data_IF_765544921333
#
_entry.id   IF_765544921333
#
_cell.length_a   1.000
_cell.length_b   1.000
_cell.length_c   1.000
_cell.angle_alpha   90.00
_cell.angle_beta   90.00
_cell.angle_gamma   90.00
#
_symmetry.space_group_name_H-M   'P 1'
#
loop_
_entity.id
_entity.type
_entity.pdbx_description
1 polymer ?
#
# COMPACT_ATOMS: atom_id res chain seq x y z
N UNK A 1 -12.00 -26.54 0.61
CA UNK A 1 -11.80 -25.93 -0.73
C UNK A 1 -10.15 -24.98 -0.27
N UNK A 2 -10.18 -23.92 0.49
CA UNK A 2 -9.01 -23.22 1.34
C UNK A 2 -7.62 -24.07 1.86
N UNK A 3 -7.98 -25.19 2.12
CA UNK A 3 -6.27 -25.72 2.84
C UNK A 3 -5.44 -26.30 1.58
N UNK A 4 -6.01 -26.75 0.79
CA UNK A 4 -5.00 -27.15 -0.72
C UNK A 4 -3.98 -25.77 -0.94
N UNK A 5 -4.50 -24.49 -0.71
CA UNK A 5 -3.52 -23.70 -1.28
C UNK A 5 -2.68 -23.08 -0.25
N UNK A 6 -2.94 -23.64 1.56
CA UNK A 6 -1.53 -23.11 1.98
C UNK A 6 -0.73 -24.35 2.46
N UNK A 7 -0.89 -25.58 1.73
CA UNK A 7 0.19 -26.98 1.40
C UNK A 7 1.11 -26.44 0.41
N UNK A 8 0.07 -25.93 -0.94
CA UNK A 8 1.10 -25.20 -2.04
C UNK A 8 2.15 -24.38 -1.56
N UNK A 9 2.10 -23.45 -0.75
CA UNK A 9 2.98 -22.13 -0.67
C UNK A 9 4.09 -22.37 0.15
N UNK A 10 4.82 -23.42 0.37
CA UNK A 10 5.85 -23.47 1.31
C UNK A 10 6.68 -24.47 0.66
N UNK A 11 6.95 -24.44 -0.61
CA UNK A 11 7.97 -25.35 -1.31
C UNK A 11 7.44 -26.38 -2.00
N UNK A 12 5.89 -26.19 -2.60
CA UNK A 12 5.21 -27.48 -3.43
C UNK A 12 5.25 -27.03 -4.88
N UNK A 13 5.90 -25.59 -5.54
CA UNK A 13 5.86 -25.11 -6.58
C UNK A 13 6.42 -26.10 -7.45
N UNK A 14 7.51 -26.73 -7.01
CA UNK A 14 8.74 -27.77 -7.42
C UNK A 14 8.06 -29.63 -7.68
N UNK A 15 6.80 -29.21 -6.19
CA UNK A 15 6.54 -30.51 -6.20
C UNK A 15 5.17 -31.11 -6.80
N UNK A 16 4.64 -30.04 -7.16
CA UNK A 16 3.15 -29.81 -8.00
C UNK A 16 3.65 -31.00 -8.95
N UNK A 17 4.90 -30.06 -9.69
CA UNK A 17 4.94 -30.35 -11.08
C UNK A 17 5.30 -31.68 -11.70
N UNK A 18 5.32 -32.65 -10.66
CA UNK A 18 5.85 -34.01 -10.59
C UNK A 18 4.33 -34.81 -10.61
N UNK A 19 3.73 -34.06 -9.50
CA UNK A 19 2.08 -34.60 -9.73
C UNK A 19 0.87 -34.29 -10.39
N UNK A 20 1.22 -33.32 -11.56
CA UNK A 20 0.35 -32.99 -12.58
C UNK A 20 0.61 -33.47 -13.77
N UNK A 21 0.19 -34.58 -13.23
CA UNK A 21 -0.13 -35.84 -14.47
C UNK A 21 -1.59 -35.89 -15.52
N UNK A 22 -2.14 -35.47 -14.65
CA UNK A 22 -4.03 -35.46 -14.93
C UNK A 22 -4.22 -33.84 -15.85
N UNK A 23 -4.58 -34.19 -17.08
CA UNK A 23 -5.20 -33.67 -17.82
C UNK A 23 -6.13 -32.46 -17.16
N UNK A 24 -7.03 -32.61 -16.34
CA UNK A 24 -8.08 -31.90 -15.45
C UNK A 24 -6.95 -31.46 -14.72
N UNK A 25 -6.24 -31.31 -13.80
CA UNK A 25 -5.39 -30.63 -13.03
C UNK A 25 -4.54 -29.16 -13.52
N UNK A 26 -4.32 -29.69 -14.71
CA UNK A 26 -3.88 -28.69 -15.79
C UNK A 26 -5.04 -27.30 -16.33
N UNK A 27 -5.45 -27.95 -16.72
CA UNK A 27 -6.64 -27.17 -16.94
C UNK A 27 -7.74 -26.20 -15.85
N UNK A 28 -7.87 -27.10 -14.82
CA UNK A 28 -7.90 -26.22 -12.74
C UNK A 28 -6.43 -25.29 -12.81
N UNK A 29 -5.49 -25.52 -13.02
CA UNK A 29 -4.80 -24.61 -12.73
C UNK A 29 -4.89 -23.46 -13.90
N UNK A 30 -4.90 -23.28 -15.38
CA UNK A 30 -5.10 -22.69 -16.14
C UNK A 30 -6.43 -21.54 -15.63
N UNK A 31 -7.31 -21.88 -15.35
CA UNK A 31 -8.71 -21.30 -14.59
C UNK A 31 -8.50 -20.86 -13.52
N UNK A 32 -7.61 -21.54 -12.55
CA UNK A 32 -7.02 -20.48 -11.45
C UNK A 32 -6.54 -19.48 -11.84
N UNK A 33 -5.45 -19.77 -12.83
CA UNK A 33 -4.52 -18.36 -13.13
C UNK A 33 -4.94 -17.36 -13.37
N UNK A 34 -6.51 -17.43 -14.40
CA UNK A 34 -7.46 -16.41 -14.78
C UNK A 34 -8.41 -15.61 -13.53
N UNK A 35 -8.51 -16.64 -12.76
CA UNK A 35 -9.19 -16.36 -11.25
C UNK A 35 -8.33 -15.23 -10.74
N UNK A 36 -7.32 -16.15 -10.51
CA UNK A 36 -5.64 -15.01 -9.59
C UNK A 36 -5.60 -13.43 -10.64
N UNK A 37 -5.73 -13.66 -11.25
CA UNK A 37 -5.54 -12.66 -12.47
C UNK A 37 -6.36 -11.56 -12.56
N UNK A 38 -7.84 -11.71 -12.80
CA UNK A 38 -9.27 -11.20 -12.35
C UNK A 38 -9.31 -10.46 -10.81
N UNK A 39 -9.01 -11.33 -10.01
CA UNK A 39 -8.63 -10.39 -8.51
C UNK A 39 -7.92 -9.89 -8.38
N UNK A 40 -6.64 -10.28 -8.71
CA UNK A 40 -5.76 -8.83 -8.68
C UNK A 40 -5.96 -7.57 -9.38
N UNK A 41 -6.43 -7.50 -10.30
CA UNK A 41 -6.55 -6.56 -11.16
C UNK A 41 -7.54 -5.94 -10.28
N UNK A 42 -8.78 -6.49 -9.95
CA UNK A 42 -9.93 -5.92 -9.11
C UNK A 42 -9.58 -5.56 -7.94
N UNK A 43 -7.87 -5.48 -7.31
CA UNK A 43 -7.48 -5.50 -6.18
C UNK A 43 -6.91 -4.51 -6.04
N UNK A 44 -6.19 -4.07 -7.59
CA UNK A 44 -5.34 -3.05 -8.16
C UNK A 44 -6.33 -1.82 -8.31
N UNK A 45 -7.72 -2.26 -9.02
CA UNK A 45 -8.37 -0.92 -8.98
C UNK A 45 -9.09 -0.50 -7.43
N UNK A 46 -9.05 -1.58 -6.70
CA UNK A 46 -9.52 -1.09 -5.39
C UNK A 46 -8.44 -0.06 -4.60
N UNK A 47 -7.13 -0.30 -4.71
CA UNK A 47 -5.94 0.48 -4.18
C UNK A 47 -5.87 1.64 -4.77
N UNK A 48 -5.77 1.69 -6.29
CA UNK A 48 -6.02 3.03 -6.92
C UNK A 48 -6.85 4.27 -6.38
N UNK A 49 -8.05 3.76 -6.16
CA UNK A 49 -9.44 4.12 -5.33
C UNK A 49 -8.99 5.02 -4.50
N UNK A 50 -8.98 3.97 -3.80
CA UNK A 50 -8.38 3.87 -2.00
C UNK A 50 -6.73 5.66 -2.54
N UNK A 51 -6.33 5.31 -3.14
CA UNK A 51 -4.84 6.50 -3.49
C UNK A 51 -5.57 7.54 -4.01
N UNK A 52 -6.60 7.75 -4.69
CA UNK A 52 -7.01 8.83 -5.30
C UNK A 52 -8.06 9.49 -4.11
N UNK A 53 -8.90 8.63 -3.40
CA UNK A 53 -9.60 9.39 -2.24
C UNK A 53 -8.55 9.63 -1.17
N UNK A 54 -7.05 9.18 -0.67
CA UNK A 54 -6.19 10.18 -0.05
C UNK A 54 -6.17 11.43 -0.39
N UNK A 55 -5.56 11.22 -1.81
CA UNK A 55 -4.87 12.35 -2.70
C UNK A 55 -6.29 13.42 -2.22
N UNK A 56 -7.59 13.19 -2.69
CA UNK A 56 -8.32 14.41 -2.62
C UNK A 56 -8.32 14.86 -1.39
N UNK A 57 -8.39 14.34 -0.21
CA UNK A 57 -8.47 14.71 1.05
C UNK A 57 -7.36 15.25 1.87
N UNK A 58 -5.95 14.90 1.30
CA UNK A 58 -4.87 15.25 1.89
C UNK A 58 -5.27 17.07 0.49
N UNK A 59 -5.32 17.29 -0.25
CA UNK A 59 -6.17 18.24 -0.54
C UNK A 59 -6.91 19.16 0.08
N UNK A 60 -8.18 18.85 0.45
CA UNK A 60 -9.00 19.06 1.22
C UNK A 60 -8.25 19.33 2.70
N UNK A 61 -7.46 19.19 3.51
CA UNK A 61 -7.11 19.09 4.45
C UNK A 61 -6.29 20.64 4.33
N UNK A 62 -4.92 20.31 3.58
CA UNK A 62 -4.69 21.90 2.85
C UNK A 62 -5.33 22.82 2.48
N UNK A 63 -6.67 22.62 1.61
CA UNK A 63 -6.95 23.99 1.86
C UNK A 63 -7.96 24.66 2.75
N UNK A 64 -8.13 23.64 3.67
CA UNK A 64 -9.10 23.44 5.28
C UNK A 64 -7.78 24.54 5.61
N UNK A 65 -6.62 24.24 6.03
CA UNK A 65 -5.19 24.84 6.58
C UNK A 65 -5.34 26.08 6.26
N UNK A 66 -4.82 26.37 4.93
CA UNK A 66 -4.68 27.74 4.96
C UNK A 66 -5.89 28.95 4.82
N UNK A 67 -7.36 28.41 4.80
CA UNK A 67 -8.20 29.50 5.28
C UNK A 67 -8.08 29.62 6.64
N UNK A 68 -7.68 28.80 7.69
CA UNK A 68 -7.60 28.97 8.93
C UNK A 68 -6.37 29.83 8.76
N UNK A 69 -5.76 29.83 8.80
CA UNK A 69 -4.14 30.33 8.83
C UNK A 69 -4.94 32.02 7.67
N UNK A 70 -5.35 32.01 6.97
CA UNK A 70 -5.99 33.16 6.43
C UNK A 70 -7.01 34.08 7.85
N UNK A 71 -7.93 33.36 8.21
CA UNK A 71 -8.61 33.99 9.32
C UNK A 71 -8.02 34.12 10.56
N UNK A 72 -6.95 33.40 10.84
CA UNK A 72 -6.20 33.92 11.98
C UNK A 72 -5.66 35.31 11.85
N UNK A 73 -4.88 34.90 10.83
CA UNK A 73 -4.27 36.53 10.23
C UNK A 73 -5.34 37.87 10.46
N UNK A 74 -6.41 37.48 9.96
CA UNK A 74 -7.38 38.55 9.77
C UNK A 74 -8.09 38.89 11.23
N UNK A 75 -8.26 37.77 12.12
CA UNK A 75 -8.59 37.75 13.20
C UNK A 75 -7.86 38.86 14.39
N UNK A 76 -6.26 38.09 14.65
CA UNK A 76 -5.39 39.40 14.61
C UNK A 76 -4.89 40.68 14.74
N UNK A 77 -5.62 40.87 13.05
CA UNK A 77 -5.53 42.09 12.30
C UNK A 77 -6.62 42.87 13.24
N UNK A 78 -7.63 42.24 13.58
CA UNK A 78 -9.29 43.08 13.92
C UNK A 78 -8.66 43.01 15.48
N UNK A 79 -8.25 42.15 16.32
CA UNK A 79 -7.47 42.12 17.46
C UNK A 79 -6.66 43.70 17.39
N UNK A 80 -6.15 43.69 16.86
CA UNK A 80 -4.42 44.93 16.43
C UNK A 80 -5.12 45.82 16.47
N UNK A 81 -6.21 46.10 15.77
CA UNK A 81 -7.25 47.54 15.51
C UNK A 81 -8.56 47.78 16.28
N UNK A 82 -8.37 47.12 17.35
CA UNK A 82 -9.45 47.27 18.30
C UNK A 82 -10.63 46.42 18.53
N UNK A 83 -11.31 46.14 17.38
CA UNK A 83 -12.37 45.50 16.81
C UNK A 83 -12.23 43.76 17.56
N UNK A 84 -12.59 43.90 18.87
CA UNK A 84 -13.22 42.94 19.54
C UNK A 84 -14.29 42.21 19.02
N UNK A 85 -14.78 42.33 18.87
CA UNK A 85 -16.29 42.24 18.05
C UNK A 85 -15.67 41.37 17.16
N UNK A 86 -15.15 41.77 16.01
CA UNK A 86 -14.82 40.92 14.81
C UNK A 86 -13.97 40.06 14.97
N UNK A 87 -13.32 39.93 16.24
CA UNK A 87 -12.07 38.57 16.64
C UNK A 87 -12.96 37.88 17.42
N UNK A 88 -13.96 38.05 18.02
CA UNK A 88 -14.78 37.26 18.30
C UNK A 88 -15.11 35.80 17.69
N UNK A 89 -16.20 37.23 16.59
CA UNK A 89 -16.63 36.04 15.57
C UNK A 89 -15.96 35.66 14.94
N UNK A 90 -14.44 35.38 14.72
CA UNK A 90 -13.73 35.11 13.87
C UNK A 90 -13.24 34.09 14.32
N UNK A 91 -13.11 34.15 16.08
CA UNK A 91 -12.18 32.91 16.85
C UNK A 91 -13.50 31.78 17.01
N UNK A 92 -14.98 32.28 16.40
CA UNK A 92 -15.84 31.45 16.53
C UNK A 92 -15.85 30.41 15.35
N UNK A 93 -15.51 30.89 14.64
CA UNK A 93 -15.55 30.33 13.11
C UNK A 93 -14.19 29.85 12.98
N UNK A 94 -13.13 30.20 13.62
CA UNK A 94 -11.94 29.17 13.56
C UNK A 94 -12.12 28.04 14.21
N UNK A 95 -12.91 27.94 15.74
CA UNK A 95 -12.86 26.85 16.39
C UNK A 95 -14.15 25.71 15.61
N UNK A 96 -14.96 26.22 15.10
CA UNK A 96 -15.65 25.11 13.80
C UNK A 96 -14.44 24.47 12.67
N UNK A 97 -14.25 25.75 12.41
CA UNK A 97 -12.97 24.85 11.11
C UNK A 97 -12.09 24.18 11.53
N UNK A 98 -11.47 24.13 12.97
CA UNK A 98 -10.17 23.41 13.53
C UNK A 98 -10.86 22.20 13.94
N UNK A 99 -12.27 22.00 14.21
CA UNK A 99 -13.10 21.07 14.73
C UNK A 99 -13.20 20.38 13.28
N UNK A 100 -13.23 21.10 12.00
CA UNK A 100 -13.25 20.26 10.67
C UNK A 100 -12.41 19.49 10.38
N UNK A 101 -11.21 20.30 10.49
CA UNK A 101 -9.76 20.17 10.33
C UNK A 101 -9.35 18.48 11.69
N UNK A 102 -9.59 18.62 12.46
CA UNK A 102 -9.09 17.67 13.72
C UNK A 102 -10.15 16.02 13.27
N UNK A 103 -11.53 16.62 12.92
CA UNK A 103 -12.56 15.29 12.76
C UNK A 103 -11.82 15.13 10.86
N UNK A 104 -11.43 15.52 9.89
CA UNK A 104 -10.73 15.25 8.99
C UNK A 104 -9.17 14.29 8.94
N UNK A 105 -8.40 14.56 10.09
CA UNK A 105 -7.42 14.16 10.50
C UNK A 105 -7.60 13.01 10.86
N UNK A 106 -8.75 12.44 11.92
CA UNK A 106 -8.67 11.29 12.13
C UNK A 106 -9.50 9.95 11.28
N UNK A 107 -10.30 11.19 10.51
CA UNK A 107 -10.58 9.70 9.31
C UNK A 107 -9.93 9.64 8.37
N UNK A 108 -8.65 10.76 8.20
CA UNK A 108 -7.51 9.85 7.12
C UNK A 108 -6.77 9.13 7.86
N UNK A 109 -6.13 9.26 9.19
CA UNK A 109 -5.49 8.41 9.62
C UNK A 109 -6.27 7.24 9.48
N UNK A 110 -7.63 7.05 10.18
CA UNK A 110 -7.81 5.74 10.05
C UNK A 110 -7.91 5.04 8.42
N UNK A 111 -7.92 5.51 7.68
CA UNK A 111 -7.98 5.28 6.18
C UNK A 111 -6.69 5.06 5.06
N UNK A 112 -5.46 5.60 6.09
CA UNK A 112 -4.50 5.40 5.47
C UNK A 112 -3.74 3.76 6.10
N UNK A 113 -3.87 3.82 7.22
CA UNK A 113 -3.90 1.83 7.73
C UNK A 113 -4.19 0.86 6.57
N UNK A 114 -5.60 1.58 6.35
CA UNK A 114 -6.58 0.70 5.53
C UNK A 114 -5.63 0.66 3.82
N UNK A 115 -5.72 2.12 3.50
CA UNK A 115 -4.17 2.40 2.28
C UNK A 115 -3.38 1.18 2.37
N UNK A 116 -2.68 1.03 3.56
CA UNK A 116 -1.48 0.42 3.91
C UNK A 116 -1.67 -0.64 3.69
N UNK A 117 -2.32 -1.26 4.02
CA UNK A 117 -3.02 -2.90 3.97
C UNK A 117 -3.38 -3.27 2.78
N UNK A 118 -3.93 -2.42 1.90
CA UNK A 118 -4.46 -3.20 0.53
C UNK A 118 -2.73 -2.81 -0.63
N UNK A 119 -2.50 -1.95 -0.04
CA UNK A 119 -0.71 -1.94 -0.73
C UNK A 119 0.21 -3.28 -0.21
N UNK A 120 -0.10 -3.83 1.33
CA UNK A 120 0.26 -5.52 0.93
C UNK A 120 -0.52 -5.86 0.47
N UNK A 121 -1.45 -6.01 0.42
CA UNK A 121 -2.25 -7.42 -0.38
C UNK A 121 -1.74 -7.89 -1.40
N UNK A 122 -1.96 -6.41 -2.07
CA UNK A 122 -1.84 -6.25 -3.59
C UNK A 122 -0.21 -6.96 -4.20
N UNK A 123 0.99 -6.41 -3.06
CA UNK A 123 2.56 -6.78 -3.03
C UNK A 123 2.14 -8.11 -2.93
N UNK A 124 1.70 -8.57 -2.04
CA UNK A 124 1.48 -10.38 -1.73
C UNK A 124 0.82 -11.16 -2.67
N UNK A 125 -0.58 -10.78 -3.39
CA UNK A 125 -0.83 -11.45 -4.73
C UNK A 125 -0.09 -10.95 -5.82
N UNK A 126 0.41 -10.37 -6.23
CA UNK A 126 1.06 -9.92 -6.77
C UNK A 126 3.03 -10.57 -7.29
N UNK A 127 3.18 -11.43 -6.56
CA UNK A 127 4.61 -11.92 -5.73
C UNK A 127 3.87 -13.46 -6.12
N UNK A 128 2.72 -14.14 -5.05
CA UNK A 128 2.06 -15.19 -5.11
C UNK A 128 1.86 -15.81 -6.99
N UNK A 129 1.03 -14.28 -7.75
CA UNK A 129 0.38 -14.83 -9.19
C UNK A 129 1.80 -15.15 -9.98
N UNK A 130 2.99 -14.37 -9.63
CA UNK A 130 4.02 -14.35 -10.67
C UNK A 130 4.45 -15.86 -10.32
N UNK A 131 4.98 -16.64 -8.87
CA UNK A 131 5.31 -17.84 -8.66
C UNK A 131 4.16 -18.96 -9.43
N UNK A 132 2.69 -18.62 -9.44
CA UNK A 132 1.81 -19.46 -9.99
C UNK A 132 2.24 -19.64 -11.44
N UNK A 133 2.57 -18.32 -11.82
CA UNK A 133 2.85 -18.31 -13.55
C UNK A 133 4.03 -19.15 -13.84
N UNK A 134 4.85 -18.87 -12.73
CA UNK A 134 6.36 -19.34 -13.24
C UNK A 134 6.29 -21.09 -12.70
N UNK A 135 5.45 -21.49 -12.20
CA UNK A 135 4.65 -22.96 -11.65
C UNK A 135 4.36 -23.71 -12.99
N UNK A 136 3.32 -22.91 -13.48
CA UNK A 136 2.59 -23.16 -14.89
C UNK A 136 3.73 -23.44 -16.14
N UNK A 137 4.60 -22.97 -16.29
CA UNK A 137 5.44 -22.80 -17.66
C UNK A 137 6.69 -23.90 -17.69
N UNK A 138 6.89 -24.50 -15.98
CA UNK A 138 7.79 -25.05 -15.72
C UNK A 138 6.68 -26.75 -15.74
N UNK A 139 5.61 -26.80 -15.16
CA UNK A 139 4.43 -27.65 -15.45
C UNK A 139 4.35 -28.33 -17.28
N UNK A 140 4.26 -27.23 -17.76
CA UNK A 140 3.33 -27.08 -19.43
C UNK A 140 5.05 -28.11 -20.43
N UNK A 141 6.16 -27.56 -19.31
CA UNK A 141 8.05 -28.23 -20.16
C UNK A 141 7.50 -29.73 -19.41
N UNK A 142 7.60 -29.92 -18.38
CA UNK A 142 7.30 -30.99 -17.88
C UNK A 142 6.69 -32.48 -18.47
N UNK A 143 5.60 -31.45 -18.75
CA UNK A 143 4.27 -32.24 -19.73
C UNK A 143 4.36 -32.65 -21.11
N UNK A 144 5.65 -32.01 -21.59
CA UNK A 144 5.87 -31.98 -23.34
C UNK A 144 6.99 -32.99 -23.09
N UNK A 145 7.78 -32.69 -22.04
CA UNK A 145 8.92 -33.90 -21.70
C UNK A 145 8.61 -35.41 -21.49
N UNK A 146 7.67 -35.56 -20.91
CA UNK A 146 6.52 -36.73 -20.46
C UNK A 146 6.20 -37.51 -21.82
N UNK A 147 5.58 -36.77 -22.55
CA UNK A 147 5.10 -36.61 -23.60
C UNK A 147 5.83 -37.29 -24.94
N UNK A 148 6.64 -36.81 -24.76
CA UNK A 148 7.85 -37.60 -26.29
C UNK A 148 8.31 -38.51 -25.35
N UNK A 149 8.48 -38.91 -23.94
CA UNK A 149 8.99 -39.58 -23.36
C UNK A 149 7.98 -40.93 -23.94
N UNK A 150 6.52 -40.97 -23.68
CA UNK A 150 5.74 -41.75 -23.80
C UNK A 150 5.43 -42.05 -25.40
N UNK A 151 5.61 -40.65 -26.09
CA UNK A 151 5.97 -41.88 -28.17
C UNK A 151 7.02 -42.34 -28.35
N UNK A 152 8.31 -42.28 -27.83
CA UNK A 152 9.38 -42.68 -27.97
C UNK A 152 9.62 -44.63 -27.39
N UNK A 153 8.76 -44.61 -26.07
CA UNK A 153 8.25 -46.13 -25.67
C UNK A 153 7.38 -46.74 -26.78
N UNK A 154 6.71 -45.81 -28.11
CA UNK A 154 5.86 -46.61 -28.55
C UNK A 154 6.35 -47.08 -30.17
N UNK A 155 7.89 -46.29 -30.00
CA UNK A 155 8.76 -46.54 -31.25
C UNK A 155 8.52 -45.42 -32.43
N UNK A 156 8.11 -44.14 -32.03
CA UNK A 156 7.52 -43.14 -32.15
C UNK A 156 7.80 -41.80 -31.78
N UNK A 157 9.51 -41.77 -32.22
CA UNK A 157 9.91 -40.15 -31.12
C UNK A 157 11.40 -40.02 -31.74
N UNK A 158 11.74 -39.09 -31.72
CA UNK A 158 13.05 -38.36 -32.02
C UNK A 158 14.00 -38.22 -30.56
N UNK A 159 15.12 -38.87 -30.83
CA UNK A 159 16.28 -39.24 -29.67
C UNK A 159 16.37 -37.31 -28.85
N UNK A 160 16.95 -36.72 -30.29
CA UNK A 160 17.24 -35.28 -30.49
C UNK A 160 16.20 -34.41 -29.33
N UNK A 161 14.81 -34.32 -30.15
CA UNK A 161 13.46 -34.08 -29.84
C UNK A 161 13.50 -33.72 -28.38
N UNK A 162 13.59 -35.11 -27.44
CA UNK A 162 13.37 -35.54 -26.14
C UNK A 162 14.78 -34.71 -25.72
N UNK A 163 15.78 -35.10 -25.88
CA UNK A 163 17.30 -34.34 -25.38
C UNK A 163 17.05 -32.51 -25.04
N UNK A 164 16.52 -31.87 -25.98
CA UNK A 164 16.46 -30.66 -25.94
C UNK A 164 15.30 -29.84 -25.16
N UNK A 165 14.11 -30.93 -25.27
CA UNK A 165 12.79 -30.88 -24.20
C UNK A 165 13.54 -30.62 -22.80
N UNK A 166 14.21 -31.73 -22.90
CA UNK A 166 14.96 -31.89 -21.37
C UNK A 166 16.00 -30.71 -20.72
N UNK A 167 16.84 -30.58 -21.91
CA UNK A 167 18.10 -29.13 -21.26
C UNK A 167 16.48 -27.90 -21.32
N UNK A 168 16.06 -27.67 -21.97
CA UNK A 168 14.79 -26.70 -22.01
C UNK A 168 14.46 -26.57 -20.44
N UNK A 169 13.59 -27.82 -20.05
CA UNK A 169 13.02 -28.35 -18.25
C UNK A 169 14.19 -27.83 -17.93
N UNK A 170 15.33 -27.74 -17.39
CA UNK A 170 16.53 -27.89 -16.63
C UNK A 170 17.15 -26.32 -16.78
N UNK A 171 16.48 -25.15 -17.52
CA UNK A 171 17.25 -24.16 -17.79
C UNK A 171 16.18 -23.21 -17.29
N UNK A 172 14.37 -23.26 -17.17
CA UNK A 172 13.67 -23.57 -16.48
C UNK A 172 13.72 -23.28 -15.25
N UNK A 173 14.04 -24.37 -14.65
CA UNK A 173 13.83 -24.75 -13.29
C UNK A 173 15.36 -24.47 -12.71
N UNK A 174 16.57 -24.19 -13.04
CA UNK A 174 17.38 -23.39 -12.64
C UNK A 174 16.66 -21.44 -12.73
N UNK A 175 16.84 -21.36 -13.93
CA UNK A 175 15.85 -19.40 -13.96
C UNK A 175 15.04 -19.43 -12.34
N UNK A 176 13.92 -20.28 -12.19
CA UNK A 176 12.91 -20.26 -11.02
C UNK A 176 14.28 -20.55 -10.08
N UNK A 177 14.61 -21.23 -9.88
CA UNK A 177 15.72 -21.39 -8.04
C UNK A 177 16.43 -20.01 -8.13
N UNK A 178 17.05 -19.34 -9.58
CA UNK A 178 17.28 -17.68 -9.31
C UNK A 178 16.72 -17.00 -8.81
N UNK A 179 15.52 -16.71 -9.33
CA UNK A 179 14.64 -15.98 -9.09
C UNK A 179 13.88 -16.27 -7.47
N UNK A 180 13.67 -17.51 -7.25
CA UNK A 180 13.22 -17.13 -5.75
C UNK A 180 13.81 -17.15 -4.80
N UNK A 181 15.52 -17.50 -4.73
CA UNK A 181 16.51 -16.63 -4.29
C UNK A 181 16.18 -15.33 -3.96
N UNK A 182 15.97 -14.58 -5.18
CA UNK A 182 16.05 -13.07 -5.26
C UNK A 182 14.88 -12.43 -4.84
N UNK A 183 13.35 -13.01 -4.51
CA UNK A 183 12.53 -13.09 -3.91
C UNK A 183 12.86 -13.16 -2.29
N UNK A 184 13.73 -13.94 -1.89
CA UNK A 184 13.67 -14.22 -0.54
C UNK A 184 14.62 -13.07 0.25
N UNK A 185 15.60 -12.34 -0.86
CA UNK A 185 16.57 -11.52 -0.42
C UNK A 185 15.76 -10.37 -0.26
N UNK A 186 14.86 -10.27 -1.16
CA UNK A 186 13.87 -9.07 -1.08
C UNK A 186 12.89 -9.19 -0.19
N UNK A 187 12.16 -9.83 -0.01
CA UNK A 187 11.66 -10.08 1.20
C UNK A 187 12.32 -9.87 2.93
N UNK A 188 13.66 -10.19 2.88
CA UNK A 188 14.18 -9.69 3.91
C UNK A 188 14.79 -8.89 4.09
N UNK A 189 15.42 -7.60 2.95
CA UNK A 189 15.37 -6.43 2.90
C UNK A 189 13.86 -5.61 3.43
N UNK A 190 13.05 -5.67 2.71
CA UNK A 190 11.72 -5.09 3.18
C UNK A 190 11.24 -5.75 4.79
N UNK A 191 11.88 -6.46 5.40
CA UNK A 191 11.56 -6.99 6.49
C UNK A 191 11.99 -5.96 7.71
N UNK A 192 13.69 -5.51 6.49
CA UNK A 192 14.44 -4.28 7.67
C UNK A 192 14.15 -3.14 7.44
N UNK A 193 13.23 -2.55 6.70
CA UNK A 193 12.63 -1.51 6.21
C UNK A 193 11.56 -0.56 7.67
N UNK A 194 11.53 0.61 7.40
CA UNK A 194 11.02 1.24 8.70
C UNK A 194 9.79 1.03 9.06
N UNK A 195 9.03 0.27 9.30
CA UNK A 195 7.70 0.71 10.16
C UNK A 195 8.07 1.47 11.42
N UNK A 196 9.10 1.57 11.83
CA UNK A 196 9.55 2.50 12.92
C UNK A 196 9.44 4.00 12.94
N UNK A 197 9.15 4.71 12.09
CA UNK A 197 8.94 6.39 12.10
C UNK A 197 7.55 6.91 12.81
N UNK A 198 6.50 5.90 12.31
CA UNK A 198 5.18 6.13 12.98
C UNK A 198 5.13 5.72 14.36
N UNK A 199 5.56 4.66 14.80
CA UNK A 199 5.67 4.57 16.29
C UNK A 199 6.78 5.38 16.83
N UNK A 200 7.70 5.64 16.15
CA UNK A 200 8.74 6.64 17.03
C UNK A 200 7.70 8.19 17.15
N UNK A 201 6.92 8.47 16.50
CA UNK A 201 6.12 9.64 16.70
C UNK A 201 5.60 9.22 17.43
N UNK A 202 4.78 8.53 17.82
CA UNK A 202 3.42 7.83 18.70
C UNK A 202 4.50 7.93 20.30
N UNK A 203 5.35 7.56 20.49
CA UNK A 203 6.52 6.93 21.73
C UNK A 203 6.74 8.61 22.07
N UNK A 204 7.26 9.39 20.67
CA UNK A 204 7.82 10.49 21.24
C UNK A 204 6.59 11.43 21.56
N UNK A 205 5.61 11.23 21.96
CA UNK A 205 4.08 11.92 22.13
C UNK A 205 3.51 13.12 21.48
N UNK A 206 3.84 13.02 20.47
CA UNK A 206 2.83 13.58 18.78
C UNK A 206 1.47 13.27 18.89
N UNK A 207 1.12 13.02 20.05
CA UNK A 207 -0.44 12.59 19.96
C UNK A 207 -1.94 13.12 19.65
N UNK A 208 -3.02 13.04 19.12
CA UNK A 208 -4.52 13.63 19.17
C UNK A 208 -4.46 15.15 20.18
N UNK A 209 -4.78 16.56 20.11
CA UNK A 209 -4.24 17.51 20.78
C UNK A 209 -6.24 17.56 21.03
N UNK A 210 -6.34 18.50 22.23
CA UNK A 210 -7.53 18.39 23.13
C UNK A 210 -8.34 19.25 21.86
N UNK A 211 -9.64 19.10 21.70
CA UNK A 211 -10.41 19.89 21.02
C UNK A 211 -10.95 20.93 20.95
N UNK A 212 -10.45 21.87 19.62
CA UNK A 212 -10.58 23.32 19.74
C UNK A 212 -11.47 24.19 20.39
N UNK A 213 -11.91 24.91 21.09
CA UNK A 213 -12.66 25.60 21.84
C UNK A 213 -12.64 27.20 21.49
N UNK A 214 -13.65 28.06 21.16
CA UNK A 214 -13.57 29.60 21.04
C UNK A 214 -12.41 30.48 21.56
N UNK A 215 -13.02 30.43 23.32
CA UNK A 215 -12.09 30.44 24.35
C UNK A 215 -10.65 29.97 24.16
N UNK A 216 -10.55 28.82 24.06
CA UNK A 216 -8.58 28.41 24.10
C UNK A 216 -8.14 29.25 22.67
N UNK A 217 -9.11 28.87 21.43
CA UNK A 217 -8.50 29.64 20.16
C UNK A 217 -8.11 31.23 20.23
N UNK A 218 -9.28 31.75 21.07
CA UNK A 218 -9.00 33.35 21.68
C UNK A 218 -7.92 33.59 22.60
N UNK A 219 -7.66 32.92 23.40
CA UNK A 219 -6.27 32.68 24.31
C UNK A 219 -5.14 32.67 23.33
N UNK A 220 -5.01 31.86 22.54
CA UNK A 220 -3.98 31.68 21.59
C UNK A 220 -3.44 33.24 20.56
N UNK A 221 -4.97 33.27 20.17
CA UNK A 221 -4.78 34.74 19.01
C UNK A 221 -3.94 35.82 19.90
N UNK A 222 -4.71 36.03 20.69
CA UNK A 222 -4.50 37.15 22.35
C UNK A 222 -2.67 36.95 22.40
N UNK A 223 -2.08 35.78 22.37
CA UNK A 223 -0.72 35.50 22.59
C UNK A 223 0.10 36.18 21.74
N UNK A 224 -0.40 35.30 20.00
CA UNK A 224 -0.08 35.48 18.76
C UNK A 224 0.27 37.03 18.15
N UNK A 225 -0.69 37.94 18.99
CA UNK A 225 -1.29 39.37 18.53
C UNK A 225 -0.31 40.67 19.43
N UNK A 226 0.39 39.59 20.79
CA UNK A 226 1.13 40.08 21.63
C UNK A 226 2.31 39.84 20.94
N UNK A 227 3.02 38.97 20.76
CA UNK A 227 4.31 38.92 19.90
C UNK A 227 4.68 39.69 18.51
N UNK A 228 3.39 39.62 17.85
CA UNK A 228 3.36 40.70 16.62
C UNK A 228 3.83 42.53 17.32
N UNK A 229 3.42 42.43 18.00
CA UNK A 229 3.47 43.77 18.59
C UNK A 229 4.85 43.78 19.03
N UNK A 230 5.23 42.88 19.94
CA UNK A 230 6.59 43.28 20.47
C UNK A 230 7.52 43.00 19.83
N UNK A 231 7.44 42.46 18.24
CA UNK A 231 8.60 41.91 16.83
C UNK A 231 8.27 43.48 16.39
N UNK A 232 7.15 44.12 15.97
CA UNK A 232 7.01 45.39 15.42
C UNK A 232 7.95 46.60 16.42
N UNK A 233 7.66 46.36 17.84
CA UNK A 233 8.37 47.16 18.07
C UNK A 233 10.00 46.92 18.55
N UNK A 234 10.35 46.25 18.33
CA UNK A 234 11.78 45.42 18.41
C UNK A 234 12.20 45.74 16.80
N UNK A 235 11.91 45.49 16.21
CA UNK A 235 12.41 46.64 14.71
C UNK A 235 12.20 47.98 14.72
N UNK A 236 11.51 48.67 15.02
CA UNK A 236 11.82 49.98 14.83
C UNK A 236 12.62 50.84 15.67
N UNK A 237 13.25 49.95 16.66
CA UNK A 237 14.63 50.82 17.86
C UNK A 237 15.82 50.08 16.98
#
# INVERSE_FOLDING_TARGET
MLNLISTLVRGAAARAAEDLHDRHAFLILEQQLRDAAAALDDSRRTLARALAQEAADAKRQAALAARIAELEGSAVAALAGGREDLAQEAAEALAEMEEEAQALEVTRAAYGAEVAALRRAVRKGTRQFAELERGQRIARAAEAVHRLRARRGQGLGSPAALAEAQANLRRLREAQAAEAASDEALAIIEAAAPASLCERLEEAGFGPRARPSAGSVMERLRAKAAEARHQAETSAA
#
